data_IF_165864287619
#
_entry.id   IF_165864287619
#
_cell.length_a   1.000
_cell.length_b   1.000
_cell.length_c   1.000
_cell.angle_alpha   90.00
_cell.angle_beta   90.00
_cell.angle_gamma   90.00
#
_symmetry.space_group_name_H-M   'P 1'
#
loop_
_entity.id
_entity.type
_entity.pdbx_description
1 polymer ?
#
# COMPACT_ATOMS: atom_id res chain seq x y z
N UNK A 1 -20.99 10.17 38.91
CA UNK A 1 -20.91 10.91 37.37
C UNK A 1 -21.55 10.17 36.22
N UNK A 2 -21.76 10.21 35.03
CA UNK A 2 -22.48 9.77 33.80
C UNK A 2 -21.58 9.17 32.83
N UNK A 3 -21.84 7.74 32.21
CA UNK A 3 -20.44 7.26 31.29
C UNK A 3 -21.66 5.94 30.62
N UNK A 4 -20.67 5.43 30.35
CA UNK A 4 -20.96 4.44 29.06
C UNK A 4 -20.50 3.18 29.73
N UNK A 5 -20.72 1.86 28.80
CA UNK A 5 -20.77 0.66 29.29
C UNK A 5 -21.37 0.03 28.58
N UNK A 6 -20.42 -0.65 27.51
CA UNK A 6 -20.84 -2.04 26.61
C UNK A 6 -20.55 -3.30 27.59
N UNK A 7 -21.40 -4.16 27.12
CA UNK A 7 -21.66 -5.51 27.64
C UNK A 7 -22.07 -6.62 26.31
N UNK A 8 -21.83 -7.91 26.52
CA UNK A 8 -22.24 -8.49 25.78
C UNK A 8 -23.56 -8.97 25.58
N UNK A 9 -24.03 -9.80 24.50
CA UNK A 9 -25.16 -9.92 24.42
C UNK A 9 -26.53 -10.31 25.24
N UNK A 10 -25.59 -10.99 26.08
CA UNK A 10 -26.55 -11.57 27.51
C UNK A 10 -26.19 -10.70 29.11
N UNK A 11 -25.98 -9.67 29.04
CA UNK A 11 -25.67 -8.52 29.86
C UNK A 11 -24.30 -8.87 30.34
N UNK A 12 -23.41 -10.00 30.37
CA UNK A 12 -22.31 -10.21 30.79
C UNK A 12 -20.92 -8.95 30.61
N UNK A 13 -20.48 -8.70 31.52
CA UNK A 13 -18.83 -8.18 30.86
C UNK A 13 -18.36 -9.06 31.88
N UNK A 14 -16.61 -9.45 31.42
CA UNK A 14 -16.33 -10.94 32.23
C UNK A 14 -17.00 -11.53 32.66
N UNK A 15 -17.16 -12.30 33.65
CA UNK A 15 -17.78 -13.12 34.51
C UNK A 15 -18.58 -12.43 35.33
N UNK A 16 -19.10 -11.35 35.27
CA UNK A 16 -20.28 -10.77 35.99
C UNK A 16 -21.37 -10.36 35.32
N UNK A 17 -22.63 -10.73 35.73
CA UNK A 17 -23.92 -10.68 34.94
C UNK A 17 -24.52 -8.98 35.69
N UNK A 18 -24.81 -8.52 34.57
CA UNK A 18 -25.66 -7.50 35.15
C UNK A 18 -27.38 -7.22 34.46
N UNK A 19 -28.01 -6.24 34.96
CA UNK A 19 -29.13 -5.50 34.79
C UNK A 19 -29.51 -4.53 34.77
N UNK A 20 -30.47 -3.85 34.18
CA UNK A 20 -30.99 -2.67 33.94
C UNK A 20 -31.82 -2.43 35.00
N UNK A 21 -31.64 -0.86 35.73
CA UNK A 21 -31.86 -0.64 37.04
C UNK A 21 -31.12 -1.09 38.43
N UNK A 22 -30.25 -1.85 38.19
CA UNK A 22 -29.58 -2.43 39.38
C UNK A 22 -28.26 -1.73 39.69
N UNK A 23 -27.66 -1.50 41.09
CA UNK A 23 -26.77 -1.51 41.40
C UNK A 23 -25.60 -2.47 41.63
N UNK A 24 -24.27 -2.47 41.82
CA UNK A 24 -23.30 -2.97 42.05
C UNK A 24 -22.22 -2.53 42.81
N UNK A 25 -21.72 -3.05 43.83
CA UNK A 25 -20.49 -2.65 44.74
C UNK A 25 -19.46 -3.62 44.64
N UNK A 26 -18.20 -3.68 44.61
CA UNK A 26 -16.94 -4.35 45.16
C UNK A 26 -16.57 -3.64 46.33
N UNK A 27 -15.47 -4.46 47.38
CA UNK A 27 -14.91 -3.54 48.21
C UNK A 27 -13.59 -3.90 48.12
N UNK A 28 -13.07 -3.16 46.37
CA UNK A 28 -12.10 -2.66 46.32
C UNK A 28 -11.39 -1.51 46.10
N UNK A 29 -10.22 -0.50 45.76
CA UNK A 29 -10.00 0.72 45.90
C UNK A 29 -9.57 0.58 44.22
N UNK A 30 -10.68 1.10 43.21
CA UNK A 30 -10.19 1.14 41.69
C UNK A 30 -9.05 1.46 41.29
N UNK A 31 -8.62 0.61 40.37
CA UNK A 31 -7.65 0.83 39.78
C UNK A 31 -7.97 0.62 37.97
N UNK A 32 -7.46 1.82 37.37
CA UNK A 32 -8.24 1.60 35.76
C UNK A 32 -7.02 0.47 34.86
N UNK A 33 -8.15 -0.51 34.32
CA UNK A 33 -7.56 -1.27 33.44
C UNK A 33 -6.79 -2.77 34.28
N UNK A 34 -7.07 -2.41 35.55
CA UNK A 34 -6.70 -3.88 36.64
C UNK A 34 -7.89 -3.90 37.43
N UNK A 35 -8.66 -3.20 38.11
CA UNK A 35 -9.71 -3.91 39.61
C UNK A 35 -11.05 -2.07 39.20
N UNK A 36 -12.04 -3.00 39.43
CA UNK A 36 -13.03 -2.17 39.39
C UNK A 36 -13.66 -2.31 38.28
N UNK A 37 -15.55 -2.04 38.48
CA UNK A 37 -16.18 -1.99 37.12
C UNK A 37 -15.68 -0.92 36.09
N UNK A 38 -15.33 -0.91 34.84
CA UNK A 38 -14.92 -0.46 33.06
C UNK A 38 -15.79 0.14 32.95
N UNK A 39 -15.77 1.18 32.82
CA UNK A 39 -17.15 2.30 31.90
C UNK A 39 -16.03 3.40 30.76
N UNK A 40 -16.53 3.75 30.19
CA UNK A 40 -15.97 5.27 29.18
C UNK A 40 -16.85 6.34 29.31
N UNK A 41 -16.47 7.56 29.53
CA UNK A 41 -16.83 9.08 29.60
C UNK A 41 -17.88 9.20 28.58
N UNK A 42 -17.00 8.90 27.20
CA UNK A 42 -17.76 9.00 25.60
C UNK A 42 -18.19 7.95 25.24
N UNK A 43 -19.31 7.77 24.45
CA UNK A 43 -19.72 6.40 24.22
C UNK A 43 -18.89 6.12 22.98
N UNK A 44 -18.59 6.85 22.11
CA UNK A 44 -17.36 6.31 21.39
C UNK A 44 -16.40 5.37 21.78
N UNK A 45 -15.71 5.73 23.00
CA UNK A 45 -14.78 4.87 23.04
C UNK A 45 -14.51 3.86 24.09
N UNK A 46 -16.39 3.10 24.17
CA UNK A 46 -16.61 2.28 24.53
C UNK A 46 -15.90 0.94 23.64
N UNK A 47 -15.83 1.38 22.21
CA UNK A 47 -15.70 0.57 20.59
C UNK A 47 -14.13 0.48 20.67
N UNK A 48 -13.41 1.03 21.45
CA UNK A 48 -12.17 0.65 21.62
C UNK A 48 -11.76 -0.96 22.18
N UNK A 49 -12.79 -1.21 23.03
CA UNK A 49 -12.75 -2.04 23.81
C UNK A 49 -13.55 -3.27 23.26
N UNK A 50 -14.89 -3.16 22.90
CA UNK A 50 -15.84 -3.87 22.23
C UNK A 50 -16.03 -4.08 20.87
N UNK A 51 -16.24 -5.08 19.80
CA UNK A 51 -17.01 -4.96 18.97
C UNK A 51 -17.85 -4.00 18.53
N UNK A 52 -17.92 -3.20 17.49
CA UNK A 52 -18.98 -2.32 16.81
C UNK A 52 -20.16 -3.51 16.48
N UNK A 53 -20.88 -3.67 17.62
CA UNK A 53 -21.49 -5.28 17.01
C UNK A 53 -23.21 -5.05 17.25
N UNK A 54 -24.21 -4.68 16.87
CA UNK A 54 -25.14 -4.72 17.25
C UNK A 54 -26.18 -5.54 17.89
N UNK A 55 -25.62 -6.42 18.43
CA UNK A 55 -25.60 -7.68 19.65
C UNK A 55 -25.35 -7.44 20.15
N UNK A 56 -24.28 -6.77 20.61
CA UNK A 56 -23.83 -6.18 22.03
C UNK A 56 -25.15 -5.33 22.48
N UNK A 57 -24.93 -4.85 24.23
CA UNK A 57 -25.49 -4.34 24.70
C UNK A 57 -24.78 -3.07 24.98
N UNK A 58 -25.62 -1.64 24.80
CA UNK A 58 -24.88 -0.40 25.30
C UNK A 58 -25.99 0.16 26.66
N UNK A 59 -25.47 0.66 27.61
CA UNK A 59 -25.98 0.73 28.59
C UNK A 59 -25.27 2.71 29.62
N UNK A 60 -26.08 3.82 29.30
CA UNK A 60 -26.09 4.39 29.98
C UNK A 60 -25.76 4.05 31.63
N UNK A 61 -24.67 4.44 32.14
CA UNK A 61 -24.19 3.86 33.71
C UNK A 61 -24.20 5.49 34.10
N UNK A 62 -24.39 5.58 35.84
CA UNK A 62 -23.97 6.47 36.93
C UNK A 62 -22.80 5.83 37.74
N UNK A 63 -21.64 6.38 37.70
CA UNK A 63 -20.82 5.82 38.83
C UNK A 63 -21.09 6.88 40.65
N UNK A 64 -21.25 5.76 41.20
CA UNK A 64 -21.29 5.92 42.92
C UNK A 64 -20.52 5.92 43.74
N UNK A 65 -19.19 5.69 43.39
CA UNK A 65 -18.19 5.71 44.19
C UNK A 65 -16.90 6.02 43.60
N UNK A 66 -16.15 5.80 44.13
CA UNK A 66 -14.40 5.92 43.90
C UNK A 66 -14.18 5.68 42.54
N UNK A 67 -13.58 6.74 41.94
CA UNK A 67 -12.73 6.22 40.06
C UNK A 67 -11.73 6.40 40.01
N UNK A 68 -11.00 6.17 39.23
CA UNK A 68 -9.99 5.59 38.71
C UNK A 68 -10.22 5.55 36.89
N UNK A 69 -9.23 6.81 36.39
CA UNK A 69 -9.15 7.71 34.99
C UNK A 69 -7.96 7.11 34.71
N UNK A 70 -7.84 7.09 33.69
CA UNK A 70 -6.63 6.56 32.75
C UNK A 70 -5.97 7.93 32.06
N UNK A 71 -4.58 7.65 31.92
CA UNK A 71 -3.68 9.10 31.27
C UNK A 71 -4.44 10.20 30.23
N UNK A 72 -4.97 8.85 29.31
CA UNK A 72 -5.80 9.75 28.40
C UNK A 72 -7.57 10.27 28.50
N UNK A 73 -8.03 9.66 29.64
CA UNK A 73 -9.35 10.51 29.81
C UNK A 73 -10.38 9.40 29.07
N UNK A 74 -10.14 8.24 28.49
CA UNK A 74 -10.87 7.67 27.48
C UNK A 74 -11.91 6.23 28.45
N UNK A 75 -11.21 5.73 29.59
CA UNK A 75 -11.14 4.64 29.91
C UNK A 75 -11.41 4.90 31.87
N UNK A 76 -12.57 4.47 32.32
CA UNK A 76 -12.14 4.95 33.93
C UNK A 76 -12.83 3.70 34.71
N UNK A 77 -12.44 3.33 35.96
CA UNK A 77 -13.46 2.45 36.72
C UNK A 77 -13.68 3.40 37.90
N UNK A 78 -14.60 2.32 38.71
CA UNK A 78 -15.64 2.41 39.80
C UNK A 78 -15.45 1.16 40.44
N UNK A 79 -15.77 1.82 41.71
CA UNK A 79 -15.64 0.65 42.70
C UNK A 79 -17.36 0.33 42.89
N UNK A 80 -18.17 1.17 42.48
CA UNK A 80 -19.47 1.20 43.03
C UNK A 80 -20.17 1.87 41.31
N UNK A 81 -21.42 1.12 40.63
CA UNK A 81 -21.60 1.52 39.29
C UNK A 81 -23.04 1.24 39.90
N UNK A 82 -24.18 2.01 38.48
CA UNK A 82 -25.65 1.53 38.50
C UNK A 82 -25.57 1.44 37.06
N UNK A 83 -26.57 0.59 36.76
CA UNK A 83 -27.23 0.54 35.53
C UNK A 83 -28.30 1.36 34.88
N UNK A 84 -27.89 2.67 34.42
CA UNK A 84 -29.54 3.17 34.22
C UNK A 84 -30.29 2.67 33.53
N UNK A 85 -30.22 2.28 31.93
CA UNK A 85 -30.79 1.85 30.72
C UNK A 85 -30.13 1.75 29.76
N UNK A 86 -30.82 0.70 28.63
CA UNK A 86 -30.20 0.10 28.09
C UNK A 86 -30.55 1.00 26.55
N UNK A 87 -29.35 1.60 25.67
CA UNK A 87 -29.42 2.69 24.65
C UNK A 87 -29.46 1.97 23.61
N UNK A 88 -31.03 2.35 22.92
CA UNK A 88 -31.41 1.73 21.59
C UNK A 88 -30.19 1.85 20.71
N UNK A 89 -29.93 0.67 19.83
CA UNK A 89 -28.94 1.11 18.54
C UNK A 89 -29.26 2.67 17.80
N UNK A 90 -29.97 2.89 17.58
CA UNK A 90 -30.89 4.17 17.34
C UNK A 90 -30.07 5.49 17.72
N UNK A 91 -30.62 5.36 19.12
CA UNK A 91 -29.34 6.11 20.17
C UNK A 91 -27.99 6.52 19.75
N UNK A 92 -27.44 4.85 20.09
CA UNK A 92 -26.11 4.90 19.91
C UNK A 92 -25.39 5.21 18.77
N UNK A 93 -26.32 5.01 17.34
CA UNK A 93 -25.39 5.56 15.90
C UNK A 93 -25.69 7.20 15.99
N UNK A 94 -26.52 7.51 16.23
CA UNK A 94 -27.02 9.01 16.57
C UNK A 94 -25.77 9.88 17.54
N UNK A 95 -25.12 9.17 18.50
CA UNK A 95 -24.10 9.66 19.42
C UNK A 95 -22.62 9.20 19.07
N UNK A 96 -22.35 8.48 18.13
CA UNK A 96 -21.10 8.26 17.41
C UNK A 96 -20.74 8.44 16.37
N UNK A 97 -21.65 9.32 15.43
CA UNK A 97 -21.44 9.65 14.35
C UNK A 97 -22.24 11.24 14.34
N UNK A 98 -21.21 11.97 13.42
CA UNK A 98 -21.72 13.47 13.76
C UNK A 98 -22.28 13.80 12.08
N UNK A 99 -23.54 13.87 12.45
CA UNK A 99 -24.52 14.19 11.17
C UNK A 99 -25.34 13.61 10.85
N UNK A 100 -25.91 13.43 9.67
CA UNK A 100 -27.73 12.71 9.82
C UNK A 100 -27.12 11.38 8.40
N UNK A 101 -28.75 10.32 9.42
CA UNK A 101 -28.52 8.73 8.22
C UNK A 101 -27.32 8.19 8.34
N UNK A 102 -25.99 8.76 9.12
CA UNK A 102 -25.28 7.45 9.10
C UNK A 102 -25.45 6.28 9.48
N UNK A 103 -25.06 5.37 8.99
CA UNK A 103 -25.03 3.46 9.41
C UNK A 103 -23.58 3.62 9.44
N UNK A 104 -23.19 2.55 10.51
CA UNK A 104 -21.93 2.21 11.49
C UNK A 104 -21.27 3.39 12.16
N UNK A 105 -19.90 3.13 12.68
CA UNK A 105 -18.71 3.91 12.91
C UNK A 105 -17.93 5.38 12.66
N UNK A 106 -18.48 6.33 13.25
CA UNK A 106 -17.51 7.50 13.05
C UNK A 106 -17.59 8.58 11.95
N UNK A 107 -18.96 8.42 11.79
CA UNK A 107 -18.76 9.08 10.30
C UNK A 107 -19.17 10.26 10.35
N UNK A 108 -19.11 11.63 10.08
CA UNK A 108 -19.25 12.76 9.62
C UNK A 108 -19.70 12.77 8.36
N UNK A 109 -21.14 13.68 8.72
CA UNK A 109 -21.67 14.24 7.29
C UNK A 109 -23.09 13.91 7.02
N UNK A 110 -22.93 13.46 5.78
CA UNK A 110 -24.67 12.84 6.07
C UNK A 110 -24.47 11.30 4.54
N UNK A 111 -25.89 10.57 5.37
CA UNK A 111 -26.02 9.23 4.13
C UNK A 111 -24.91 8.73 4.08
N UNK A 112 -23.48 8.38 4.67
CA UNK A 112 -22.38 7.59 4.78
C UNK A 112 -23.08 5.93 5.26
N UNK A 113 -22.63 4.91 4.45
CA UNK A 113 -22.55 3.55 5.02
C UNK A 113 -21.86 2.65 5.56
N UNK A 114 -20.87 2.68 6.83
CA UNK A 114 -19.90 1.75 7.04
C UNK A 114 -18.79 3.08 8.33
N UNK A 115 -17.49 2.89 7.96
CA UNK A 115 -17.02 3.74 8.94
C UNK A 115 -16.16 4.16 8.27
N UNK A 116 -16.29 5.87 9.55
CA UNK A 116 -14.90 6.15 9.05
C UNK A 116 -15.04 7.38 8.29
N UNK A 117 -16.46 7.42 7.24
CA UNK A 117 -16.35 8.63 6.08
C UNK A 117 -16.71 9.66 6.56
N UNK A 118 -16.48 10.91 5.58
CA UNK A 118 -16.28 12.02 5.56
C UNK A 118 -17.07 12.56 4.52
N UNK A 119 -18.22 13.19 4.58
CA UNK A 119 -18.84 13.80 3.84
C UNK A 119 -20.16 13.21 3.22
N UNK A 120 -20.73 12.72 1.88
CA UNK A 120 -21.77 12.27 1.66
C UNK A 120 -22.46 11.31 0.77
N UNK A 121 -23.21 10.26 1.33
CA UNK A 121 -23.34 9.11 0.63
C UNK A 121 -22.24 8.11 0.13
N UNK A 122 -21.24 8.35 1.18
CA UNK A 122 -20.27 7.22 1.12
C UNK A 122 -20.51 5.87 1.20
N UNK A 123 -20.17 4.67 0.38
CA UNK A 123 -20.37 3.42 1.08
C UNK A 123 -19.17 2.66 0.94
N UNK A 124 -19.16 2.16 2.31
CA UNK A 124 -17.57 1.29 2.44
C UNK A 124 -17.41 1.83 3.68
N UNK A 125 -15.65 2.29 4.04
CA UNK A 125 -14.92 3.01 4.61
C UNK A 125 -13.78 3.74 4.18
N UNK A 126 -13.69 4.64 5.52
CA UNK A 126 -13.21 5.80 5.53
C UNK A 126 -12.80 6.55 3.88
N UNK A 127 -13.87 6.76 3.13
CA UNK A 127 -13.85 7.34 2.36
C UNK A 127 -13.94 8.88 2.66
N UNK A 128 -13.53 10.03 1.66
CA UNK A 128 -13.87 11.22 2.04
C UNK A 128 -14.23 11.75 0.37
N UNK A 129 -15.65 12.62 0.69
CA UNK A 129 -16.31 12.88 -0.60
C UNK A 129 -17.77 12.68 -0.58
N UNK A 130 -17.71 12.33 -2.09
CA UNK A 130 -19.30 12.70 -2.26
C UNK A 130 -19.67 11.13 -2.98
N UNK A 131 -20.20 10.50 -2.57
CA UNK A 131 -20.94 8.98 -3.61
C UNK A 131 -19.46 7.80 -3.97
N UNK A 132 -18.94 8.10 -3.10
CA UNK A 132 -17.82 6.86 -3.33
C UNK A 132 -18.17 5.54 -2.30
N UNK A 133 -18.09 4.61 -3.60
CA UNK A 133 -18.46 2.75 -3.38
C UNK A 133 -16.61 2.21 -3.47
N UNK A 134 -16.67 1.30 -1.93
CA UNK A 134 -15.41 0.94 -1.61
C UNK A 134 -14.66 1.98 -0.43
N UNK A 135 -13.72 1.63 -0.38
CA UNK A 135 -12.80 2.12 0.71
C UNK A 135 -11.44 2.76 0.69
N UNK A 136 -11.70 3.88 1.38
CA UNK A 136 -10.35 5.19 1.30
C UNK A 136 -10.17 5.56 0.26
N UNK A 137 -11.46 5.96 -0.55
CA UNK A 137 -11.51 6.48 -1.83
C UNK A 137 -11.49 8.50 -1.56
N UNK A 138 -10.40 9.21 -2.18
CA UNK A 138 -10.82 10.88 -2.17
C UNK A 138 -11.49 11.32 -3.13
N UNK A 139 -12.61 11.90 -3.13
CA UNK A 139 -13.10 13.12 -3.86
C UNK A 139 -14.53 12.33 -4.23
N UNK A 140 -15.15 12.19 -5.56
CA UNK A 140 -15.93 12.19 -5.65
C UNK A 140 -16.66 10.78 -6.90
N UNK A 141 -17.23 9.89 -6.45
CA UNK A 141 -17.85 9.09 -7.19
C UNK A 141 -16.98 8.01 -7.84
N UNK A 142 -16.30 7.17 -7.33
CA UNK A 142 -14.75 6.89 -6.98
C UNK A 142 -15.50 5.34 -6.72
N UNK A 143 -15.17 3.81 -7.61
CA UNK A 143 -15.54 2.47 -6.91
C UNK A 143 -14.25 1.88 -7.04
N UNK A 144 -14.21 1.26 -5.85
CA UNK A 144 -12.97 0.14 -6.10
C UNK A 144 -12.04 1.07 -4.42
N UNK A 145 -10.80 1.00 -4.16
CA UNK A 145 -10.14 1.16 -3.17
C UNK A 145 -9.26 2.45 -3.68
N UNK A 146 -9.17 3.28 -2.81
CA UNK A 146 -7.57 4.45 -2.56
C UNK A 146 -7.73 4.75 -4.14
N UNK A 147 -8.85 5.99 -4.28
CA UNK A 147 -8.40 6.21 -5.88
C UNK A 147 -9.21 7.89 -4.62
N UNK A 148 -8.15 8.67 -5.89
CA UNK A 148 -8.20 9.87 -5.63
C UNK A 148 -8.85 10.93 -6.67
N UNK A 149 -9.65 11.77 -6.99
CA UNK A 149 -10.20 12.66 -7.87
C UNK A 149 -11.31 12.59 -7.90
N UNK A 150 -12.15 11.85 -9.52
CA UNK A 150 -13.45 11.78 -9.59
C UNK A 150 -13.71 10.48 -10.58
N UNK A 151 -14.82 9.82 -10.32
CA UNK A 151 -15.26 8.80 -11.16
C UNK A 151 -13.94 7.78 -12.00
N UNK A 152 -13.44 7.34 -11.02
CA UNK A 152 -12.79 6.41 -11.08
C UNK A 152 -13.26 4.84 -11.01
N UNK A 153 -12.88 3.60 -11.85
CA UNK A 153 -13.34 2.24 -11.18
C UNK A 153 -12.07 1.48 -11.10
N UNK A 154 -11.85 0.85 -9.97
CA UNK A 154 -10.83 0.09 -10.06
C UNK A 154 -9.79 0.69 -8.46
N UNK A 155 -8.81 0.68 -8.57
CA UNK A 155 -7.81 0.95 -6.87
C UNK A 155 -6.91 1.38 -7.66
N UNK A 156 -6.19 2.35 -6.86
CA UNK A 156 -5.24 3.28 -6.76
C UNK A 156 -4.96 4.21 -8.05
N UNK A 157 -5.90 4.34 -8.71
CA UNK A 157 -6.25 5.57 -9.13
C UNK A 157 -5.92 6.88 -8.77
N UNK A 158 -5.02 7.85 -9.50
CA UNK A 158 -5.18 9.70 -9.69
C UNK A 158 -5.75 10.17 -10.31
N UNK A 159 -6.88 11.12 -10.51
CA UNK A 159 -6.89 12.29 -11.14
C UNK A 159 -8.84 11.48 -11.70
N UNK A 160 -9.07 11.15 -13.02
CA UNK A 160 -10.33 11.25 -13.16
C UNK A 160 -10.97 10.50 -14.29
N UNK A 161 -12.52 9.44 -14.53
CA UNK A 161 -12.65 8.64 -15.65
C UNK A 161 -11.70 7.70 -15.63
N UNK A 162 -11.10 7.27 -14.93
CA UNK A 162 -9.70 6.35 -15.37
C UNK A 162 -10.91 4.91 -14.91
N UNK A 163 -10.25 3.65 -15.17
CA UNK A 163 -10.66 2.26 -15.33
C UNK A 163 -9.63 1.25 -15.46
N UNK A 164 -9.84 0.71 -14.50
CA UNK A 164 -8.39 -0.06 -13.96
C UNK A 164 -7.69 0.19 -12.49
N UNK A 165 -6.56 -0.31 -13.06
CA UNK A 165 -5.85 0.04 -11.56
C UNK A 165 -4.46 0.58 -11.55
N UNK A 166 -3.93 1.58 -11.07
CA UNK A 166 -2.84 2.28 -10.44
C UNK A 166 -2.59 3.52 -11.96
N UNK A 167 -3.64 3.98 -12.41
CA UNK A 167 -3.83 5.03 -13.64
C UNK A 167 -3.79 6.44 -12.66
N UNK A 168 -2.73 7.04 -13.69
CA UNK A 168 -2.99 8.51 -12.99
C UNK A 168 -2.85 9.63 -14.56
N UNK A 169 -3.98 10.55 -13.73
CA UNK A 169 -4.47 11.44 -15.10
C UNK A 169 -6.03 11.33 -15.63
N UNK A 170 -6.25 11.37 -17.06
CA UNK A 170 -7.86 11.52 -16.80
C UNK A 170 -8.23 10.18 -18.42
N UNK A 171 -9.32 9.21 -18.12
CA UNK A 171 -9.53 8.98 -19.10
C UNK A 171 -8.81 7.71 -19.71
N UNK A 172 -8.06 6.96 -18.60
CA UNK A 172 -7.12 5.81 -19.17
C UNK A 172 -7.34 4.65 -19.10
N UNK A 173 -7.83 3.88 -19.28
CA UNK A 173 -8.34 2.28 -19.41
C UNK A 173 -7.15 1.17 -19.53
N UNK A 174 -6.79 0.17 -18.71
CA UNK A 174 -6.23 -0.64 -17.82
C UNK A 174 -5.31 -0.76 -17.07
N UNK A 175 -4.08 -1.01 -16.72
CA UNK A 175 -3.00 -0.91 -15.88
C UNK A 175 -1.81 0.09 -15.67
N UNK A 176 -1.69 0.72 -15.01
CA UNK A 176 -0.49 1.98 -14.66
C UNK A 176 -0.09 2.50 -16.10
N UNK A 177 -0.87 3.51 -16.58
CA UNK A 177 -1.02 4.56 -17.31
C UNK A 177 -1.32 5.94 -16.59
N UNK A 178 -0.08 6.91 -17.50
CA UNK A 178 -0.36 8.49 -17.19
C UNK A 178 -0.21 9.02 -18.40
N UNK A 179 -0.95 9.83 -17.84
CA UNK A 179 -2.15 10.89 -18.93
C UNK A 179 -2.97 10.59 -19.38
N UNK A 180 -3.31 11.16 -20.49
CA UNK A 180 -4.39 11.32 -21.39
C UNK A 180 -4.93 9.91 -22.46
N UNK A 181 -6.61 9.54 -21.95
CA UNK A 181 -6.95 8.49 -22.92
C UNK A 181 -6.08 7.58 -23.26
N UNK A 182 -5.25 6.97 -22.66
CA UNK A 182 -4.46 5.67 -22.86
C UNK A 182 -5.45 4.36 -22.63
N UNK A 183 -5.14 3.30 -23.61
CA UNK A 183 -5.95 2.45 -23.44
C UNK A 183 -4.74 1.04 -23.75
N UNK A 184 -4.85 -0.03 -22.72
CA UNK A 184 -3.68 -0.82 -22.07
C UNK A 184 -3.04 -0.38 -20.93
N UNK A 185 -1.60 -1.20 -21.39
CA UNK A 185 -0.94 -1.39 -19.69
C UNK A 185 0.63 -0.68 -19.90
N UNK A 186 0.83 0.48 -18.71
CA UNK A 186 2.25 0.83 -18.68
C UNK A 186 2.58 2.07 -20.25
N UNK A 187 1.24 3.21 -20.50
CA UNK A 187 1.69 3.84 -20.88
C UNK A 187 1.69 5.67 -20.49
N UNK A 188 2.88 5.77 -21.13
CA UNK A 188 2.73 7.35 -20.36
C UNK A 188 2.93 8.37 -21.86
N UNK A 189 1.57 9.17 -21.58
CA UNK A 189 1.76 10.39 -22.36
C UNK A 189 -0.28 10.05 -22.96
N UNK A 190 -0.37 10.59 -24.20
CA UNK A 190 -1.88 10.68 -24.65
C UNK A 190 -2.23 9.80 -26.13
N UNK A 191 -3.64 8.99 -25.99
CA UNK A 191 -4.31 8.39 -26.56
C UNK A 191 -3.16 7.50 -27.44
N UNK A 192 -2.63 6.73 -26.74
CA UNK A 192 -2.05 5.36 -26.87
C UNK A 192 -2.89 4.37 -26.53
N UNK A 193 -3.00 3.28 -27.46
CA UNK A 193 -3.35 1.93 -27.54
C UNK A 193 -2.49 0.94 -27.72
N UNK A 194 -2.56 -0.23 -27.03
CA UNK A 194 -1.17 -0.74 -26.46
C UNK A 194 -0.64 -1.25 -25.61
N UNK A 195 0.37 -1.80 -25.29
CA UNK A 195 1.45 -1.79 -23.91
C UNK A 195 2.85 -1.31 -24.01
N UNK A 196 3.33 -0.07 -22.86
CA UNK A 196 4.25 0.24 -22.80
C UNK A 196 4.93 1.34 -23.64
N UNK A 197 3.84 2.13 -24.06
CA UNK A 197 4.14 3.40 -25.29
C UNK A 197 4.66 4.52 -24.42
N UNK A 198 5.74 5.06 -25.06
CA UNK A 198 5.76 6.45 -24.62
C UNK A 198 5.89 7.40 -25.66
N UNK A 199 5.18 8.60 -25.44
CA UNK A 199 4.49 9.65 -26.43
C UNK A 199 3.13 9.64 -26.69
N UNK A 200 2.81 9.77 -27.85
CA UNK A 200 1.31 10.06 -28.19
C UNK A 200 0.50 9.50 -29.49
N UNK A 201 -0.85 9.31 -29.33
CA UNK A 201 -0.88 8.49 -30.77
C UNK A 201 -0.49 7.22 -31.36
N UNK A 202 0.08 6.69 -30.36
CA UNK A 202 0.60 5.17 -30.56
C UNK A 202 -0.50 3.84 -30.62
N UNK A 203 -0.43 3.20 -31.78
CA UNK A 203 -1.36 2.19 -32.10
C UNK A 203 -0.72 0.90 -32.19
N UNK A 204 0.42 0.54 -31.32
CA UNK A 204 1.31 -0.28 -31.43
C UNK A 204 1.77 -0.62 -29.47
N UNK A 205 2.73 -1.72 -29.59
CA UNK A 205 3.64 -2.00 -28.02
C UNK A 205 4.86 -1.20 -28.40
N UNK A 206 5.59 -1.13 -26.99
CA UNK A 206 6.39 -0.70 -26.88
C UNK A 206 7.36 0.38 -27.54
N UNK A 207 6.22 1.40 -28.33
CA UNK A 207 6.77 2.77 -28.78
C UNK A 207 7.31 3.97 -27.86
N UNK A 208 8.25 4.30 -28.56
CA UNK A 208 8.67 5.64 -27.89
C UNK A 208 8.35 6.71 -28.97
N UNK A 209 7.46 7.18 -29.78
CA UNK A 209 7.24 8.32 -30.20
C UNK A 209 6.05 8.44 -30.60
N UNK A 210 5.31 9.41 -31.44
CA UNK A 210 4.32 9.39 -31.86
C UNK A 210 3.48 9.30 -33.58
N UNK A 211 2.66 8.98 -33.19
CA UNK A 211 1.30 8.34 -34.67
C UNK A 211 1.83 6.48 -35.24
N UNK A 212 2.76 6.21 -34.18
CA UNK A 212 3.07 4.66 -34.97
C UNK A 212 1.98 3.80 -35.08
N UNK A 213 1.76 2.69 -35.76
CA UNK A 213 1.05 1.60 -35.66
C UNK A 213 1.52 0.05 -35.75
N UNK A 214 2.70 0.07 -36.27
CA UNK A 214 3.69 -1.60 -36.25
C UNK A 214 4.98 -0.56 -34.80
N UNK A 215 5.12 -1.96 -34.78
CA UNK A 215 6.14 -2.58 -33.70
C UNK A 215 7.74 -1.94 -34.08
N UNK A 216 8.39 -0.86 -33.41
CA UNK A 216 9.03 -0.31 -34.00
C UNK A 216 10.72 -0.76 -33.51
N UNK A 217 11.11 -0.39 -34.68
CA UNK A 217 12.62 -1.58 -34.31
C UNK A 217 13.58 -0.64 -33.42
N UNK A 218 14.28 -0.97 -32.82
CA UNK A 218 14.88 -0.85 -31.70
C UNK A 218 16.18 -0.52 -32.37
N UNK A 219 17.42 0.41 -31.62
CA UNK A 219 18.62 0.82 -31.34
C UNK A 219 18.86 -0.34 -31.01
N UNK A 220 20.26 -0.67 -31.59
CA UNK A 220 21.31 -1.76 -31.50
C UNK A 220 22.66 -0.91 -31.58
N UNK A 221 23.35 -0.85 -30.67
CA UNK A 221 24.98 -0.16 -30.50
C UNK A 221 24.76 1.44 -31.54
N UNK A 222 23.71 2.00 -30.75
CA UNK A 222 23.70 3.73 -31.26
C UNK A 222 23.03 3.70 -32.72
N UNK A 223 22.62 2.33 -33.33
CA UNK A 223 22.68 2.26 -34.64
C UNK A 223 20.89 1.94 -35.04
N UNK A 224 20.31 1.98 -36.09
CA UNK A 224 19.29 1.69 -36.45
C UNK A 224 19.46 0.31 -36.14
N UNK A 225 18.39 -1.06 -35.72
CA UNK A 225 18.40 -2.18 -36.59
C UNK A 225 17.30 -2.63 -37.13
N UNK A 226 16.83 -4.04 -37.39
CA UNK A 226 15.91 -4.72 -38.05
C UNK A 226 15.06 -5.31 -37.17
N UNK A 227 15.59 -5.56 -35.69
CA UNK A 227 15.15 -6.16 -34.43
C UNK A 227 13.86 -5.78 -33.86
N UNK A 228 13.02 -6.03 -33.47
CA UNK A 228 11.82 -5.36 -32.52
C UNK A 228 12.60 -5.36 -31.02
N UNK A 229 11.86 -5.11 -29.91
CA UNK A 229 12.28 -5.09 -28.57
C UNK A 229 12.34 -6.22 -28.30
N UNK A 230 11.14 -7.21 -28.98
CA UNK A 230 10.00 -8.79 -28.85
C UNK A 230 11.64 -9.60 -29.48
N UNK A 231 11.80 -9.27 -30.37
CA UNK A 231 13.31 -9.91 -31.12
C UNK A 231 14.68 -10.12 -29.93
N UNK A 232 14.82 -8.90 -29.00
CA UNK A 232 15.28 -8.90 -28.40
C UNK A 232 15.42 -9.39 -27.10
N UNK A 233 13.96 -9.83 -26.59
CA UNK A 233 13.62 -10.35 -25.47
C UNK A 233 13.29 -11.90 -25.44
N UNK A 234 13.59 -12.42 -27.13
CA UNK A 234 13.14 -13.74 -26.80
C UNK A 234 14.46 -14.33 -28.06
N UNK A 235 15.49 -13.30 -28.29
CA UNK A 235 16.91 -13.68 -28.94
C UNK A 235 17.72 -14.65 -27.63
N UNK A 236 18.65 -15.55 -28.17
CA UNK A 236 20.14 -16.25 -27.35
C UNK A 236 20.90 -15.73 -26.92
N UNK A 237 20.91 -14.29 -27.49
CA UNK A 237 21.92 -13.37 -27.13
C UNK A 237 21.71 -13.04 -25.73
N UNK A 238 20.20 -12.17 -25.32
CA UNK A 238 19.63 -12.08 -24.40
C UNK A 238 19.56 -12.92 -23.09
N UNK A 239 19.50 -13.96 -23.40
CA UNK A 239 19.60 -15.32 -22.56
C UNK A 239 20.80 -15.33 -21.94
N UNK A 240 21.86 -15.65 -23.29
CA UNK A 240 23.36 -15.34 -22.90
C UNK A 240 23.81 -14.32 -21.48
N UNK A 241 23.28 -13.45 -21.94
CA UNK A 241 24.02 -11.81 -21.19
C UNK A 241 23.02 -11.66 -19.65
N UNK A 242 22.08 -11.49 -19.57
CA UNK A 242 21.01 -12.21 -18.58
C UNK A 242 21.90 -12.79 -17.22
N UNK A 243 22.69 -13.36 -17.77
CA UNK A 243 23.57 -14.06 -16.57
C UNK A 243 24.85 -12.90 -15.97
N UNK A 244 24.73 -12.05 -16.87
CA UNK A 244 26.12 -10.95 -16.14
C UNK A 244 25.35 -10.88 -14.93
N UNK A 245 26.62 -10.56 -14.15
CA UNK A 245 26.61 -10.29 -12.77
C UNK A 245 26.58 -8.67 -12.62
N UNK A 246 25.79 -7.88 -12.95
CA UNK A 246 25.75 -5.87 -12.46
C UNK A 246 25.47 -5.62 -11.25
N UNK A 247 25.40 -6.81 -10.92
CA UNK A 247 25.43 -6.08 -9.02
C UNK A 247 26.45 -5.83 -8.54
N UNK A 248 26.75 -3.92 -8.83
CA UNK A 248 27.96 -3.33 -8.36
C UNK A 248 28.35 -3.21 -6.94
N UNK A 249 27.37 -3.95 -6.53
CA UNK A 249 26.86 -3.78 -4.92
C UNK A 249 26.46 -5.11 -3.63
N UNK A 250 27.78 -5.60 -3.02
CA UNK A 250 27.42 -6.75 -2.42
C UNK A 250 27.28 -6.35 -0.68
N UNK A 251 26.36 -6.76 0.00
CA UNK A 251 26.43 -6.91 1.50
C UNK A 251 27.33 -7.69 1.55
N UNK A 252 28.11 -7.18 2.80
CA UNK A 252 29.39 -7.77 3.44
C UNK A 252 29.01 -7.79 4.95
N UNK A 253 28.75 -8.97 5.74
CA UNK A 253 28.34 -9.28 7.09
C UNK A 253 29.55 -8.81 7.87
N UNK A 254 29.63 -8.32 8.69
CA UNK A 254 30.31 -7.80 9.88
C UNK A 254 31.45 -9.50 10.61
N UNK A 255 31.28 -10.29 10.34
CA UNK A 255 31.51 -11.16 10.46
C UNK A 255 32.50 -11.90 9.06
N UNK A 256 32.10 -11.26 8.15
CA UNK A 256 33.11 -11.73 7.16
C UNK A 256 34.17 -10.17 6.15
N UNK A 257 33.93 -9.01 7.57
CA UNK A 257 34.40 -7.87 7.10
C UNK A 257 36.18 -7.91 7.86
N UNK A 258 37.31 -7.62 6.75
CA UNK A 258 38.63 -7.08 7.11
C UNK A 258 38.80 -6.46 8.21
N UNK A 259 40.06 -6.06 8.95
CA UNK A 259 40.11 -5.19 9.98
C UNK A 259 40.27 -3.82 9.01
N UNK A 260 40.36 -3.61 8.08
CA UNK A 260 40.67 -2.14 6.93
C UNK A 260 39.10 -1.79 6.90
N UNK A 261 38.34 -3.25 6.12
CA UNK A 261 36.98 -2.43 6.01
C UNK A 261 36.13 -1.79 7.35
N UNK A 262 36.37 -2.52 8.86
CA UNK A 262 36.06 -2.14 9.67
C UNK A 262 36.59 -0.53 10.12
N UNK A 263 37.68 -0.43 9.99
CA UNK A 263 38.34 0.85 10.15
C UNK A 263 37.59 2.16 9.65
N UNK A 264 37.18 1.36 7.58
CA UNK A 264 36.64 2.55 6.90
C UNK A 264 35.06 2.57 6.91
N UNK A 265 34.70 1.41 7.69
CA UNK A 265 33.31 1.83 8.06
C UNK A 265 32.50 1.35 9.36
N UNK A 266 32.85 2.14 10.08
CA UNK A 266 32.64 1.95 11.79
C UNK A 266 31.05 1.64 12.26
N UNK A 267 30.19 2.26 11.14
CA UNK A 267 29.23 2.14 11.85
C UNK A 267 28.74 0.38 11.50
N UNK A 268 29.64 -0.40 11.27
CA UNK A 268 28.78 -1.94 10.75
C UNK A 268 28.62 -2.57 11.89
N UNK A 269 29.13 -2.29 13.21
CA UNK A 269 28.47 -2.57 14.11
C UNK A 269 26.99 -2.30 14.91
N UNK A 270 26.16 -1.25 14.12
CA UNK A 270 24.90 -0.94 14.33
C UNK A 270 24.36 -1.75 12.86
N UNK A 271 24.88 -1.45 12.23
CA UNK A 271 24.19 -2.01 10.45
C UNK A 271 24.06 -3.47 10.46
N UNK A 272 25.12 -4.28 11.20
CA UNK A 272 25.49 -5.69 10.97
C UNK A 272 26.31 -5.89 10.04
N UNK A 273 27.01 -4.57 9.16
CA UNK A 273 27.35 -5.03 8.06
C UNK A 273 27.82 -3.47 7.44
N UNK A 274 28.47 -3.81 5.70
CA UNK A 274 28.40 -3.22 5.10
C UNK A 274 28.00 -2.96 3.39
N UNK A 275 27.85 -2.31 2.71
CA UNK A 275 27.61 -2.44 1.58
C UNK A 275 28.95 -2.36 0.46
N UNK A 276 29.57 -3.31 0.39
CA UNK A 276 30.50 -2.93 -0.72
C UNK A 276 30.47 -2.61 -2.23
N UNK A 277 30.98 -1.71 -2.54
CA UNK A 277 31.24 -2.20 -4.15
C UNK A 277 31.95 -3.02 -4.88
N UNK A 278 31.55 -4.27 -5.10
CA UNK A 278 32.33 -4.95 -6.27
C UNK A 278 32.77 -4.24 -7.25
N UNK A 279 33.71 -5.11 -7.38
CA UNK A 279 34.50 -4.73 -9.27
C UNK A 279 34.49 -5.68 -10.22
N UNK A 280 32.79 -5.36 -10.82
CA UNK A 280 32.25 -6.49 -11.71
C UNK A 280 32.65 -6.71 -13.21
N UNK A 281 34.09 -5.62 -13.00
CA UNK A 281 34.63 -6.06 -14.50
C UNK A 281 35.39 -7.49 -14.55
N UNK A 282 36.08 -7.93 -13.56
CA UNK A 282 37.07 -9.15 -13.66
C UNK A 282 35.79 -10.32 -13.84
N UNK A 283 34.80 -9.96 -13.07
CA UNK A 283 33.94 -11.24 -12.91
C UNK A 283 32.97 -11.18 -14.85
N UNK A 284 32.53 -10.34 -14.97
CA UNK A 284 32.09 -10.62 -16.21
C UNK A 284 33.18 -10.97 -17.44
N UNK A 285 34.75 -10.27 -17.14
CA UNK A 285 35.11 -11.35 -17.83
C UNK A 285 35.44 -12.72 -17.90
N UNK A 286 35.59 -12.94 -16.55
CA UNK A 286 35.59 -14.13 -16.52
C UNK A 286 34.44 -15.09 -16.97
N UNK A 287 33.12 -14.37 -16.59
CA UNK A 287 32.06 -15.12 -17.41
C UNK A 287 32.21 -15.32 -19.02
N UNK A 288 32.79 -14.51 -19.44
CA UNK A 288 32.29 -14.66 -21.01
C UNK A 288 34.00 -15.43 -21.34
N UNK A 289 35.21 -15.71 -20.78
CA UNK A 289 36.07 -16.57 -21.00
C UNK A 289 35.16 -17.98 -20.90
N UNK A 290 34.39 -18.11 -19.66
CA UNK A 290 34.13 -19.49 -19.89
C UNK A 290 32.89 -19.91 -21.02
N UNK A 291 32.14 -18.74 -21.75
CA UNK A 291 30.95 -19.46 -22.82
C UNK A 291 32.19 -20.25 -23.99
N UNK A 292 31.50 -20.84 -24.27
CA UNK A 292 31.59 -21.65 -25.58
C UNK A 292 31.49 -20.54 -26.48
N UNK A 293 32.46 -20.82 -27.69
CA UNK A 293 32.76 -20.28 -28.67
C UNK A 293 31.81 -20.03 -29.60
N UNK A 294 30.40 -20.56 -29.96
CA UNK A 294 29.51 -20.79 -30.39
C UNK A 294 28.53 -19.72 -29.63
N UNK A 295 28.55 -19.39 -28.20
CA UNK A 295 27.68 -18.84 -27.27
C UNK A 295 28.46 -17.50 -27.25
N UNK A 296 29.45 -17.00 -27.67
CA UNK A 296 30.21 -15.71 -28.33
C UNK A 296 29.84 -15.21 -29.69
N UNK A 297 30.17 -16.41 -30.32
CA UNK A 297 29.39 -16.02 -31.38
C UNK A 297 28.13 -15.70 -32.02
N UNK A 298 26.92 -16.14 -30.97
CA UNK A 298 25.88 -15.54 -30.98
C UNK A 298 25.54 -14.22 -31.11
N UNK A 299 26.54 -14.01 -29.39
CA UNK A 299 26.36 -12.40 -28.85
C UNK A 299 27.10 -11.56 -29.83
N UNK A 300 28.23 -11.93 -30.60
CA UNK A 300 28.93 -11.09 -31.48
C UNK A 300 28.50 -10.95 -32.97
N UNK A 301 26.95 -11.43 -33.09
CA UNK A 301 26.25 -11.73 -34.51
C UNK A 301 24.83 -10.85 -33.88
N UNK A 302 25.00 -9.83 -32.70
CA UNK A 302 24.02 -8.72 -32.44
C UNK A 302 24.23 -8.41 -33.68
N UNK A 303 22.73 -7.64 -34.00
CA UNK A 303 22.67 -6.24 -35.13
C UNK A 303 23.86 -5.20 -34.80
N UNK A 304 24.17 -4.72 -35.68
CA UNK A 304 25.14 -3.55 -35.76
C UNK A 304 26.51 -3.70 -34.40
N UNK A 305 26.81 -4.89 -34.07
CA UNK A 305 27.60 -5.50 -32.88
C UNK A 305 28.77 -4.48 -32.78
N UNK A 306 29.59 -3.91 -31.78
CA UNK A 306 30.26 -2.86 -31.53
C UNK A 306 31.09 -3.22 -30.29
N UNK A 307 32.39 -3.74 -30.43
CA UNK A 307 33.03 -4.48 -29.60
C UNK A 307 33.88 -3.04 -28.44
N UNK A 308 33.83 -2.08 -28.99
CA UNK A 308 34.01 -0.72 -27.91
C UNK A 308 32.77 -0.67 -27.00
N UNK A 309 31.76 -0.52 -27.90
CA UNK A 309 30.48 0.13 -27.01
C UNK A 309 30.07 -1.51 -25.97
N UNK A 310 30.61 -2.27 -26.74
CA UNK A 310 29.98 -3.65 -25.89
C UNK A 310 30.83 -3.73 -24.40
N UNK A 311 32.28 -3.60 -24.18
CA UNK A 311 33.50 -3.10 -23.58
C UNK A 311 32.90 -2.25 -22.83
N UNK A 312 32.49 -0.71 -23.27
CA UNK A 312 32.37 0.57 -22.22
C UNK A 312 31.04 0.06 -21.58
N UNK A 313 29.87 -0.85 -21.97
CA UNK A 313 28.75 -1.06 -21.05
C UNK A 313 28.96 -2.23 -20.47
N UNK A 314 29.75 -3.36 -20.85
CA UNK A 314 29.57 -4.42 -20.13
C UNK A 314 31.04 -4.83 -19.09
N UNK A 315 31.99 -4.21 -19.69
CA UNK A 315 33.26 -3.91 -19.15
C UNK A 315 34.32 -5.42 -19.55
N UNK A 316 33.36 -6.05 -20.82
CA UNK A 316 34.56 -7.36 -21.16
C UNK A 316 34.97 -7.10 -22.42
N UNK A 317 36.24 -7.31 -22.24
CA UNK A 317 37.12 -7.26 -23.35
C UNK A 317 37.38 -8.23 -24.38
N UNK A 318 36.46 -8.46 -25.52
CA UNK A 318 36.37 -9.57 -26.60
C UNK A 318 37.37 -10.27 -27.05
N UNK A 319 38.83 -9.01 -27.31
CA UNK A 319 39.82 -9.00 -27.99
C UNK A 319 40.91 -9.69 -27.23
N UNK A 320 40.77 -9.39 -25.75
CA UNK A 320 41.87 -9.96 -24.66
C UNK A 320 42.46 -11.28 -24.57
N UNK A 321 43.58 -11.52 -24.97
CA UNK A 321 44.01 -12.71 -25.63
C UNK A 321 43.99 -13.33 -26.84
N UNK A 322 44.09 -12.81 -27.92
CA UNK A 322 43.86 -13.35 -29.26
C UNK A 322 45.08 -12.16 -30.05
#
# INVERSE_FOLDING_TARGET
MKGYKVFNPDWTCRDFQYSVGETYEEDVTPRCCKRGFHFCTELKDCFNYYCFDPLNKVAEIETLGEIDTEEEGRKSCTNKIKIIRELSWEEVLKKVNMGKNNTGFGNTGTDNNGNYNTGSHNTGNYNTGICNNGDSNSGKRNKGKYNSGGRNTGDCNSGGCNKGNRNSGFNNNGYSNSGYCNNGNGNSGNHNIGNRNSGDWNRTNCSCGCFNTEEPKILMFNKPSNWTIGDWYHSKAMIILDKLHNNSLQWILTIKMSREEKEQHPDYEILGGYLRKQNNLESNQLFWDKLSECEKDIVKSLPNFDAEIFKEITGIDINKGV
#
